data_IF_950036155511
#
_entry.id   IF_950036155511
#
_cell.length_a   1.000
_cell.length_b   1.000
_cell.length_c   1.000
_cell.angle_alpha   90.00
_cell.angle_beta   90.00
_cell.angle_gamma   90.00
#
_symmetry.space_group_name_H-M   'P 1'
#
loop_
_entity.id
_entity.type
_entity.pdbx_description
1 polymer ?
#
# COMPACT_ATOMS: atom_id res chain seq x y z
N UNK A 1 0.20 15.85 -14.27
CA UNK A 1 1.72 15.36 -13.21
C UNK A 1 1.85 16.69 -12.08
N UNK A 2 1.67 16.74 -10.96
CA UNK A 2 2.23 17.52 -10.06
C UNK A 2 3.54 17.23 -9.43
N UNK A 3 4.45 17.71 -9.46
CA UNK A 3 6.13 17.27 -8.33
C UNK A 3 5.73 18.17 -7.25
N UNK A 4 5.80 16.62 -6.26
CA UNK A 4 5.99 17.25 -5.01
C UNK A 4 7.01 18.43 -4.31
N UNK A 5 6.49 18.94 -3.85
CA UNK A 5 7.11 19.95 -3.40
C UNK A 5 7.17 20.70 -2.14
N UNK A 6 8.10 21.99 -1.70
CA UNK A 6 7.24 22.65 -0.27
C UNK A 6 5.91 22.69 0.42
N UNK A 7 5.25 22.94 -0.92
CA UNK A 7 3.76 23.45 -0.35
C UNK A 7 3.11 21.80 -0.60
N UNK A 8 3.14 20.99 -1.02
CA UNK A 8 2.74 19.46 -0.88
C UNK A 8 4.25 18.87 -1.17
N UNK A 9 4.58 18.10 0.49
CA UNK A 9 6.23 17.74 0.56
C UNK A 9 5.63 15.68 0.29
N UNK A 10 6.19 15.26 -0.43
CA UNK A 10 5.62 13.50 -0.30
C UNK A 10 7.44 12.89 -0.30
N UNK A 11 7.94 12.08 0.76
CA UNK A 11 9.12 11.59 1.38
C UNK A 11 8.83 9.75 1.13
N UNK A 12 9.86 9.35 0.77
CA UNK A 12 9.65 7.59 0.48
C UNK A 12 11.14 7.27 1.43
N UNK A 13 11.09 6.64 2.12
CA UNK A 13 12.28 6.41 3.17
C UNK A 13 11.78 4.45 3.31
N UNK A 14 12.58 3.79 3.23
CA UNK A 14 13.18 2.46 3.86
C UNK A 14 12.08 2.27 5.53
N UNK A 15 11.70 1.28 5.56
CA UNK A 15 10.94 1.32 6.97
C UNK A 15 11.83 1.22 8.27
N UNK A 16 12.50 0.49 7.97
CA UNK A 16 13.47 -0.66 8.98
C UNK A 16 12.48 -1.64 9.44
N UNK A 17 11.56 -1.75 9.03
CA UNK A 17 10.78 -2.40 10.39
C UNK A 17 10.19 -3.78 9.60
N UNK A 18 10.11 -4.98 10.51
CA UNK A 18 9.30 -5.70 9.91
C UNK A 18 7.48 -5.49 10.00
N UNK A 19 6.61 -5.84 8.51
CA UNK A 19 5.78 -5.29 8.82
C UNK A 19 4.99 -6.90 8.41
N UNK A 20 4.03 -6.98 9.27
CA UNK A 20 2.90 -8.14 9.05
C UNK A 20 1.61 -7.62 8.73
N UNK A 21 1.12 -8.12 7.52
CA UNK A 21 -0.60 -7.67 7.30
C UNK A 21 -1.49 -8.69 7.55
N UNK A 22 -2.60 -8.70 8.08
CA UNK A 22 -3.80 -9.75 8.60
C UNK A 22 -5.01 -9.89 7.80
N UNK A 23 -5.88 -10.39 7.56
CA UNK A 23 -7.28 -10.03 6.78
C UNK A 23 -7.97 -11.30 8.24
N UNK A 24 -8.26 -11.07 9.40
CA UNK A 24 -8.86 -12.41 10.38
C UNK A 24 -7.09 -13.16 10.12
N UNK A 25 -7.76 -13.86 9.88
CA UNK A 25 -6.79 -15.70 10.19
C UNK A 25 -5.84 -15.37 8.95
N UNK A 26 -5.92 -14.76 7.72
CA UNK A 26 -4.79 -14.52 6.78
C UNK A 26 -4.07 -13.58 6.91
N UNK A 27 -2.41 -14.19 6.64
CA UNK A 27 -1.39 -13.17 5.99
C UNK A 27 -1.58 -13.36 4.51
N UNK A 28 -1.76 -11.77 4.62
CA UNK A 28 -1.74 -10.89 3.37
C UNK A 28 -0.13 -10.24 3.18
N UNK A 29 0.22 -10.24 3.90
CA UNK A 29 1.83 -9.62 3.17
C UNK A 29 2.67 -9.71 4.58
N UNK A 30 3.83 -10.34 4.28
CA UNK A 30 5.00 -10.02 5.46
C UNK A 30 6.30 -9.81 5.13
N UNK A 31 6.87 -8.57 5.73
CA UNK A 31 7.69 -8.12 4.71
C UNK A 31 8.91 -7.42 5.76
N UNK A 32 10.24 -7.58 5.27
CA UNK A 32 11.16 -6.37 6.31
C UNK A 32 11.54 -5.21 5.03
N UNK A 33 10.69 -5.16 4.40
CA UNK A 33 11.72 -4.38 2.70
C UNK A 33 10.39 -3.30 2.62
N UNK A 34 9.02 -3.13 3.61
CA UNK A 34 8.68 -2.23 3.47
C UNK A 34 9.03 -0.90 3.35
N UNK A 35 8.47 0.34 2.42
CA UNK A 35 9.19 1.63 2.62
C UNK A 35 7.85 2.17 3.45
N UNK A 36 7.93 3.25 3.66
CA UNK A 36 6.90 4.43 4.77
C UNK A 36 6.93 5.59 3.74
N UNK A 37 5.97 6.06 2.82
CA UNK A 37 5.46 7.13 2.61
C UNK A 37 4.73 8.11 3.39
N UNK A 38 5.35 9.13 3.40
CA UNK A 38 4.45 10.58 4.15
C UNK A 38 4.18 11.46 3.00
N UNK A 39 3.40 11.83 3.19
CA UNK A 39 2.56 13.02 2.28
C UNK A 39 2.25 13.86 2.86
N UNK A 40 2.48 15.49 3.09
CA UNK A 40 1.87 16.32 4.24
C UNK A 40 1.53 16.23 5.41
N UNK A 41 0.84 16.37 5.96
CA UNK A 41 0.07 16.16 7.11
C UNK A 41 -1.09 14.62 7.37
N UNK A 42 -1.01 14.31 6.02
CA UNK A 42 -1.43 12.64 6.29
C UNK A 42 -0.49 11.93 7.00
N UNK A 43 -1.64 10.84 7.59
CA UNK A 43 -0.73 9.83 8.73
C UNK A 43 0.10 8.68 7.27
N UNK A 44 1.06 8.22 7.85
CA UNK A 44 2.63 8.08 7.37
C UNK A 44 1.99 6.61 6.70
N UNK A 45 2.23 5.74 5.71
CA UNK A 45 1.80 4.87 4.50
C UNK A 45 2.69 3.90 4.56
N UNK A 46 2.78 2.69 5.21
CA UNK A 46 3.52 1.54 4.52
C UNK A 46 3.33 1.03 2.79
N UNK A 47 4.03 1.11 2.69
CA UNK A 47 3.96 0.47 1.10
C UNK A 47 4.57 -0.90 0.98
N UNK A 48 4.32 -1.66 0.67
CA UNK A 48 5.15 -3.54 0.78
C UNK A 48 5.38 -3.68 -0.94
N UNK A 49 6.41 -4.17 -0.88
CA UNK A 49 6.96 -4.80 -2.53
C UNK A 49 5.98 -5.85 -2.66
N UNK A 50 4.95 -5.89 -4.11
CA UNK A 50 4.06 -7.15 -4.28
C UNK A 50 4.53 -8.40 -3.84
N UNK A 51 5.76 -8.74 -4.07
CA UNK A 51 6.92 -9.83 -4.33
C UNK A 51 6.53 -10.65 -2.48
N UNK A 52 6.44 -9.75 -1.78
CA UNK A 52 6.14 -10.13 -0.62
C UNK A 52 4.79 -10.23 0.32
N UNK A 53 3.65 -10.31 -0.85
CA UNK A 53 2.40 -10.04 -0.44
C UNK A 53 1.98 -11.32 -0.76
N UNK A 54 1.17 -12.39 -0.59
CA UNK A 54 -0.01 -13.52 -1.31
C UNK A 54 -0.59 -13.05 -2.51
N UNK A 55 -0.67 -12.85 -3.14
CA UNK A 55 -1.44 -12.63 -4.11
C UNK A 55 -2.70 -13.04 -4.78
N UNK A 56 -2.47 -14.72 -4.12
CA UNK A 56 -3.68 -15.87 -4.61
C UNK A 56 -5.00 -15.71 -3.83
N UNK A 57 -4.81 -14.61 -2.54
CA UNK A 57 -6.04 -14.43 -1.62
C UNK A 57 -6.30 -12.79 -1.60
N UNK A 58 -5.82 -12.45 -2.92
CA UNK A 58 -6.39 -10.62 -3.28
C UNK A 58 -7.14 -10.76 -4.65
N UNK A 59 -8.14 -9.79 -5.39
CA UNK A 59 -8.51 -10.02 -6.48
C UNK A 59 -8.66 -8.53 -6.94
N UNK A 60 -8.17 -8.09 -8.22
CA UNK A 60 -7.91 -6.75 -8.94
C UNK A 60 -9.50 -6.43 -8.74
N UNK A 61 -10.03 -5.67 -8.44
CA UNK A 61 -11.24 -4.78 -8.95
C UNK A 61 -11.21 -3.65 -10.24
N UNK A 62 -12.24 -3.40 -10.85
CA UNK A 62 -12.50 -2.09 -11.59
C UNK A 62 -12.00 -0.70 -11.48
N UNK A 63 -11.71 -0.48 -9.65
CA UNK A 63 -11.97 0.58 -9.39
C UNK A 63 -10.45 1.75 -9.43
N UNK A 64 -10.47 2.74 -10.09
CA UNK A 64 -9.59 3.59 -10.07
C UNK A 64 -9.67 4.55 -9.38
N UNK A 65 -8.66 5.33 -8.91
CA UNK A 65 -8.94 6.58 -8.33
C UNK A 65 -7.63 7.41 -8.70
N UNK A 66 -7.47 8.74 -8.96
CA UNK A 66 -6.45 9.95 -9.65
C UNK A 66 -5.82 10.54 -8.80
N UNK A 67 -4.39 10.21 -8.45
CA UNK A 67 -3.75 11.10 -7.59
C UNK A 67 -3.28 12.09 -8.29
N UNK A 68 -3.13 13.51 -8.54
CA UNK A 68 -2.43 14.37 -9.02
C UNK A 68 -0.59 14.23 -8.75
N UNK A 69 -0.49 13.92 -7.85
CA UNK A 69 1.09 13.44 -7.35
C UNK A 69 2.15 11.91 -7.88
N UNK A 70 0.66 11.17 -7.74
CA UNK A 70 1.20 9.62 -7.50
C UNK A 70 0.93 9.00 -8.97
N UNK A 71 0.09 9.16 -9.49
CA UNK A 71 -1.21 8.95 -10.92
C UNK A 71 -2.61 8.14 -10.27
N UNK A 72 -2.35 6.78 -11.06
CA UNK A 72 -3.48 5.97 -11.03
C UNK A 72 -3.31 4.97 -10.38
N UNK A 73 -4.42 5.01 -9.06
CA UNK A 73 -4.34 4.05 -7.99
C UNK A 73 -5.47 3.13 -8.67
N UNK A 74 -4.60 1.67 -8.48
CA UNK A 74 -5.18 0.49 -8.80
C UNK A 74 -5.71 -0.15 -7.25
N UNK A 75 -7.04 -1.30 -7.32
CA UNK A 75 -7.54 -1.33 -6.21
C UNK A 75 -7.44 -3.02 -6.99
N UNK A 76 -7.36 -3.80 -4.77
CA UNK A 76 -7.50 -4.98 -4.90
C UNK A 76 -8.55 -5.45 -3.58
N UNK A 77 -9.75 -6.24 -3.89
CA UNK A 77 -10.22 -6.55 -2.83
C UNK A 77 -9.64 -8.32 -2.25
N UNK A 78 -10.09 -8.24 -0.58
CA UNK A 78 -9.53 -9.12 0.12
C UNK A 78 -11.02 -9.88 0.16
N UNK A 79 -10.25 -11.63 -0.11
CA UNK A 79 -11.85 -12.32 0.03
C UNK A 79 -11.16 -12.96 1.45
N UNK A 80 -11.57 -13.69 2.53
CA UNK A 80 -11.83 -14.38 3.71
C UNK A 80 -12.61 -15.03 3.80
N UNK A 81 -12.75 -15.86 4.27
CA UNK A 81 -14.15 -16.93 4.64
C UNK A 81 -14.85 -16.59 5.23
N UNK A 82 -15.38 -15.40 5.83
CA UNK A 82 -16.10 -14.82 6.56
C UNK A 82 -16.71 -13.11 5.31
N UNK A 83 -15.48 -13.08 4.82
CA UNK A 83 -16.65 -11.59 4.52
C UNK A 83 -15.94 -11.16 2.94
N UNK A 84 -15.87 -10.12 2.19
CA UNK A 84 -15.15 -9.81 1.38
C UNK A 84 -14.81 -8.44 1.85
N UNK A 85 -13.18 -8.30 1.59
CA UNK A 85 -12.77 -6.95 2.02
C UNK A 85 -13.08 -5.94 0.63
N UNK A 86 -13.94 -5.30 0.53
CA UNK A 86 -13.99 -4.43 -1.10
C UNK A 86 -13.15 -3.52 -0.92
N UNK A 87 -12.26 -3.07 -1.71
CA UNK A 87 -10.63 -2.38 -2.50
C UNK A 87 -10.17 -1.64 -0.94
N UNK A 88 -9.91 -2.97 -0.38
CA UNK A 88 -9.00 -2.86 0.97
C UNK A 88 -7.59 -2.82 0.84
N UNK A 89 -6.68 -3.06 -0.68
CA UNK A 89 -5.56 -2.71 -1.02
C UNK A 89 -5.35 -1.31 -2.38
N UNK A 90 -4.44 -0.69 -2.22
CA UNK A 90 -4.23 0.17 -3.58
C UNK A 90 -2.32 0.22 -3.63
N UNK A 91 -2.60 0.07 -5.23
CA UNK A 91 -1.23 0.14 -5.36
C UNK A 91 -1.08 1.07 -6.46
N UNK A 92 0.16 1.02 -7.29
CA UNK A 92 0.70 2.51 -8.19
C UNK A 92 1.51 1.64 -9.23
N UNK A 93 0.80 1.16 -10.33
CA UNK A 93 1.44 0.08 -11.57
C UNK A 93 2.09 1.25 -12.41
N UNK A 94 1.50 2.42 -12.85
CA UNK A 94 2.15 3.61 -13.37
C UNK A 94 2.39 4.61 -12.67
N UNK A 95 3.12 4.40 -11.52
CA UNK A 95 3.10 5.70 -10.80
C UNK A 95 4.13 7.16 -11.78
N UNK A 96 4.09 8.68 -11.26
CA UNK A 96 4.88 9.44 -11.75
C UNK A 96 6.18 8.90 -11.52
N UNK A 97 7.18 9.70 -12.51
CA UNK A 97 9.00 9.53 -12.04
C UNK A 97 9.14 9.97 -10.69
N UNK A 98 8.48 11.05 -9.90
CA UNK A 98 8.76 11.08 -8.76
C UNK A 98 8.42 10.20 -7.64
N UNK A 99 7.84 9.28 -7.83
CA UNK A 99 6.96 8.47 -6.91
C UNK A 99 7.20 6.75 -7.53
N UNK A 100 8.54 6.66 -8.64
CA UNK A 100 8.98 5.70 -8.85
C UNK A 100 9.41 4.65 -7.89
N UNK A 101 9.88 4.45 -6.83
CA UNK A 101 9.92 3.69 -5.65
C UNK A 101 9.29 3.05 -5.03
N UNK A 102 7.77 3.26 -5.41
CA UNK A 102 6.37 2.71 -4.90
C UNK A 102 6.01 2.13 -5.93
N UNK A 103 6.26 1.62 -7.24
CA UNK A 103 5.60 1.11 -8.23
C UNK A 103 5.14 -0.35 -7.83
N UNK A 104 4.29 -1.03 -7.95
CA UNK A 104 3.55 -2.23 -8.15
C UNK A 104 3.34 -2.63 -6.60
N UNK A 105 4.07 -1.38 -5.16
CA UNK A 105 3.95 -1.74 -3.89
C UNK A 105 2.78 -1.87 -3.58
N UNK A 106 2.35 -2.48 -2.77
CA UNK A 106 0.85 -2.60 -1.91
C UNK A 106 0.63 -1.74 -0.81
N UNK A 107 -0.11 -0.84 -0.21
CA UNK A 107 -0.65 -0.26 0.72
C UNK A 107 -2.47 -0.84 1.10
N UNK A 108 -1.96 -0.81 2.50
CA UNK A 108 -3.67 -1.21 3.02
C UNK A 108 -3.69 -0.38 3.58
N UNK A 109 -5.65 -0.64 3.58
CA UNK A 109 -6.61 0.40 4.50
C UNK A 109 -6.33 0.12 5.91
N UNK A 110 -6.18 0.35 6.72
CA UNK A 110 -6.18 -0.10 8.32
C UNK A 110 -7.19 0.02 9.07
N UNK A 111 -8.54 0.48 8.74
CA UNK A 111 -9.55 0.26 8.80
C UNK A 111 -10.44 -1.53 8.09
N UNK A 112 -9.78 -2.22 7.33
CA UNK A 112 -9.89 -3.05 7.26
C UNK A 112 -9.03 -4.08 7.10
N UNK A 113 -8.01 -4.37 7.45
CA UNK A 113 -6.97 -5.11 8.01
C UNK A 113 -6.04 -4.69 8.85
N UNK A 114 -5.72 -5.75 9.57
CA UNK A 114 -4.22 -5.48 10.67
C UNK A 114 -3.21 -5.52 10.01
N UNK A 115 -2.55 -3.94 10.46
CA UNK A 115 -1.03 -4.31 10.15
C UNK A 115 -0.22 -4.00 11.65
N UNK A 116 0.64 -5.27 11.22
CA UNK A 116 1.73 -4.81 12.63
C UNK A 116 3.15 -4.86 12.71
N UNK A 117 3.62 -4.18 13.46
CA UNK A 117 4.98 -3.78 13.36
C UNK A 117 5.80 -4.95 14.34
N UNK A 118 6.30 -5.98 13.80
CA UNK A 118 6.73 -7.26 14.74
C UNK A 118 8.27 -6.50 14.98
N UNK A 119 8.59 -6.96 16.29
CA UNK A 119 10.35 -6.96 16.71
C UNK A 119 10.89 -8.07 15.88
N UNK A 120 12.09 -7.39 15.58
CA UNK A 120 12.87 -7.89 14.47
C UNK A 120 13.89 -8.18 15.32
#
# INVERSE_FOLDING_TARGET
>A
MKVPGPDHPISITPSGKHIRVTAGDIVIADTTKAVTLKEASYPAVFYIPRADANMDVVTRTERVTHCPYKGDANYYSIKTADELLDNAIWTYETPYPAMAEIKDYLAFYPDKVKIEVLPT
#
